data_IF_609498358908
#
_entry.id   IF_609498358908
#
_cell.length_a   1.000
_cell.length_b   1.000
_cell.length_c   1.000
_cell.angle_alpha   90.00
_cell.angle_beta   90.00
_cell.angle_gamma   90.00
#
_symmetry.space_group_name_H-M   'P 1'
#
loop_
_entity.id
_entity.type
_entity.pdbx_description
1 polymer ?
#
# COMPACT_ATOMS: atom_id res chain seq x y z
N UNK A 1 10.32 6.39 10.35
CA UNK A 1 9.73 5.68 9.67
C UNK A 1 8.37 6.25 9.56
N UNK A 2 7.45 5.45 8.50
CA UNK A 2 5.87 5.70 8.46
C UNK A 2 5.76 4.75 8.00
N UNK A 3 4.08 4.08 8.12
CA UNK A 3 3.51 2.84 8.09
C UNK A 3 2.13 3.70 7.73
N UNK A 4 1.66 2.81 6.74
CA UNK A 4 0.56 3.00 6.31
C UNK A 4 -0.51 1.94 6.31
N UNK A 5 -1.95 2.23 6.84
CA UNK A 5 -2.40 1.08 6.92
C UNK A 5 -3.59 0.62 5.97
N UNK A 6 -4.75 -0.24 5.58
CA UNK A 6 -4.96 -0.28 4.76
C UNK A 6 -4.85 -0.63 2.73
N UNK A 7 -3.76 -0.98 2.79
CA UNK A 7 -3.11 -0.74 1.62
C UNK A 7 -3.15 -2.07 0.37
N UNK A 8 -4.04 -2.82 1.23
CA UNK A 8 -4.32 -3.85 0.27
C UNK A 8 -6.04 -4.11 -0.38
N UNK A 9 -6.71 -4.10 0.94
CA UNK A 9 -8.24 -3.65 1.00
C UNK A 9 -8.84 -4.37 -0.40
N UNK A 10 -8.50 -5.96 -0.16
CA UNK A 10 -8.99 -6.84 -0.74
C UNK A 10 -8.66 -6.95 -2.38
N UNK A 11 -7.75 -6.25 -2.42
CA UNK A 11 -6.68 -6.22 -3.40
C UNK A 11 -8.36 -4.96 -4.88
N UNK A 12 -8.82 -4.61 -4.26
CA UNK A 12 -9.43 -3.37 -5.07
C UNK A 12 -8.48 -2.35 -5.84
N UNK A 13 -7.40 -1.99 -5.37
CA UNK A 13 -6.44 -1.36 -6.14
C UNK A 13 -5.73 -2.06 -7.41
N UNK A 14 -6.27 -3.40 -7.83
CA UNK A 14 -5.81 -3.82 -8.99
C UNK A 14 -7.04 -3.89 -10.27
N UNK A 15 -8.31 -3.35 -9.49
CA UNK A 15 -8.85 -2.73 -10.64
C UNK A 15 -8.65 -1.90 -11.72
N UNK A 16 -7.85 -1.83 -13.00
CA UNK A 16 -7.87 -0.89 -13.81
C UNK A 16 -8.88 0.06 -13.80
N UNK A 17 -10.09 0.05 -13.46
CA UNK A 17 -11.09 1.07 -13.65
C UNK A 17 -11.20 2.03 -12.18
N UNK A 18 -10.44 1.48 -11.21
CA UNK A 18 -10.42 1.66 -10.09
C UNK A 18 -10.73 3.23 -9.46
N UNK A 19 -11.34 3.97 -8.81
CA UNK A 19 -11.76 5.37 -8.38
C UNK A 19 -11.26 5.52 -6.79
N UNK A 20 -11.37 6.47 -6.39
CA UNK A 20 -11.89 6.84 -4.73
C UNK A 20 -10.38 6.49 -4.09
N UNK A 21 -10.65 6.13 -3.23
CA UNK A 21 -9.64 5.24 -2.04
C UNK A 21 -8.72 3.86 -2.73
N UNK A 22 -9.38 3.27 -3.51
CA UNK A 22 -8.49 2.15 -4.13
C UNK A 22 -7.32 2.51 -5.03
N UNK A 23 -7.92 4.10 -5.77
CA UNK A 23 -6.43 4.90 -6.45
C UNK A 23 -5.63 4.60 -6.24
N UNK A 24 -6.19 5.59 -4.71
CA UNK A 24 -5.18 6.30 -3.99
C UNK A 24 -4.34 5.18 -3.13
N UNK A 25 -5.04 4.00 -2.84
CA UNK A 25 -4.32 2.62 -2.59
C UNK A 25 -2.53 2.66 -3.17
N UNK A 26 -3.35 2.37 -4.51
CA UNK A 26 -2.39 2.25 -5.77
C UNK A 26 -1.54 3.64 -6.08
N UNK A 27 -1.78 4.45 -6.22
CA UNK A 27 -0.51 5.75 -6.02
C UNK A 27 0.54 5.91 -5.25
N UNK A 28 -0.31 5.56 -3.50
CA UNK A 28 0.64 5.50 -2.64
C UNK A 28 1.66 4.52 -2.65
N UNK A 29 1.31 3.32 -3.02
CA UNK A 29 2.06 1.87 -3.02
C UNK A 29 3.32 2.10 -4.54
N UNK A 30 2.81 2.91 -5.42
CA UNK A 30 3.90 3.62 -6.24
C UNK A 30 4.73 4.55 -6.41
N UNK A 31 4.07 5.29 -5.08
CA UNK A 31 4.88 6.01 -5.12
C UNK A 31 5.67 5.99 -3.52
N UNK A 32 5.55 5.29 -3.15
CA UNK A 32 6.62 4.13 -2.04
C UNK A 32 7.93 3.70 -2.72
N UNK A 33 6.92 2.65 -3.91
CA UNK A 33 7.99 1.70 -4.82
C UNK A 33 8.76 2.38 -5.61
N UNK A 34 8.48 3.59 -6.32
CA UNK A 34 9.57 4.48 -6.67
C UNK A 34 10.17 5.57 -7.00
N UNK A 35 9.87 5.60 -5.25
CA UNK A 35 11.02 6.70 -4.22
C UNK A 35 12.37 6.91 -4.07
N UNK A 36 13.00 7.66 -4.34
CA UNK A 36 14.66 7.85 -4.18
C UNK A 36 14.80 7.69 -2.42
N UNK A 37 13.56 8.65 -1.92
CA UNK A 37 13.80 8.98 -0.55
C UNK A 37 13.30 8.17 0.58
N UNK A 38 12.80 6.89 -0.34
CA UNK A 38 12.18 5.40 0.77
C UNK A 38 12.63 4.49 0.56
N UNK A 39 13.44 3.23 1.29
CA UNK A 39 13.46 2.00 1.28
C UNK A 39 11.60 1.89 1.76
N UNK A 40 11.25 1.03 1.16
CA UNK A 40 9.50 1.04 1.63
C UNK A 40 9.49 -1.34 1.11
N UNK A 41 8.60 -1.59 2.03
CA UNK A 41 7.52 -2.77 1.81
C UNK A 41 6.15 -2.36 2.18
N UNK A 42 5.84 -3.60 0.97
CA UNK A 42 4.10 -3.59 1.71
C UNK A 42 3.98 -5.28 1.98
N UNK A 43 3.20 -5.50 3.34
CA UNK A 43 2.93 -6.73 3.88
C UNK A 43 1.76 -7.00 3.96
N UNK A 44 1.29 -8.26 3.29
CA UNK A 44 -0.07 -8.47 3.22
C UNK A 44 -0.71 -9.62 4.78
N UNK A 45 -1.73 -9.23 4.46
CA UNK A 45 -1.97 -9.84 5.87
C UNK A 45 -3.96 -10.61 5.81
N UNK A 46 -4.15 -11.78 6.26
CA UNK A 46 -5.30 -12.13 5.74
C UNK A 46 -5.59 -13.07 7.29
N UNK A 47 -7.09 -12.50 7.73
CA UNK A 47 -7.75 -13.30 8.80
C UNK A 47 -9.16 -13.86 8.93
N UNK A 48 -9.75 -13.68 9.61
CA UNK A 48 -11.10 -13.97 9.82
C UNK A 48 -12.11 -13.13 9.23
N UNK A 49 -11.22 -11.85 9.36
CA UNK A 49 -11.94 -10.42 9.45
C UNK A 49 -11.90 -10.05 8.00
N UNK A 50 -11.11 -11.12 7.11
CA UNK A 50 -10.47 -10.52 5.18
C UNK A 50 -9.59 -10.37 5.21
N UNK A 51 -9.13 -9.70 3.95
CA UNK A 51 -7.50 -10.12 3.56
C UNK A 51 -7.06 -8.26 3.36
N UNK A 52 -6.40 -7.68 4.00
CA UNK A 52 -5.70 -6.26 3.70
C UNK A 52 -4.45 -6.30 4.02
N UNK A 53 -3.75 -5.09 4.60
CA UNK A 53 -2.29 -5.14 4.74
C UNK A 53 -1.81 -3.58 4.80
N UNK A 54 -0.57 -3.51 5.04
CA UNK A 54 0.05 -2.52 5.60
C UNK A 54 1.65 -2.15 4.97
N UNK A 55 1.63 -0.94 4.41
CA UNK A 55 3.02 -0.43 3.93
C UNK A 55 4.04 0.16 4.78
N UNK A 56 5.58 -0.42 4.84
CA UNK A 56 6.46 0.00 5.49
C UNK A 56 7.70 0.71 5.24
N UNK A 57 8.12 2.09 5.74
CA UNK A 57 8.67 2.95 4.61
C UNK A 57 9.71 3.59 5.42
N UNK A 58 10.76 3.30 5.26
CA UNK A 58 12.05 3.86 6.29
C UNK A 58 12.61 5.36 5.00
N UNK A 59 13.16 6.25 5.61
CA UNK A 59 13.53 7.55 4.69
C UNK A 59 15.00 7.12 4.73
N UNK A 60 15.60 6.39 3.48
CA UNK A 60 17.28 7.21 3.14
C UNK A 60 17.84 7.83 3.30
N UNK A 61 18.81 7.54 4.16
CA UNK A 61 19.90 8.73 4.75
C UNK A 61 21.23 8.90 3.15
#
# INVERSE_FOLDING_TARGET
MVVVDNVIWEGAFLDPEASGDALAIRQTLEFLGSSASFDATAVQTASSKGWDGFAIAVMRS
#
